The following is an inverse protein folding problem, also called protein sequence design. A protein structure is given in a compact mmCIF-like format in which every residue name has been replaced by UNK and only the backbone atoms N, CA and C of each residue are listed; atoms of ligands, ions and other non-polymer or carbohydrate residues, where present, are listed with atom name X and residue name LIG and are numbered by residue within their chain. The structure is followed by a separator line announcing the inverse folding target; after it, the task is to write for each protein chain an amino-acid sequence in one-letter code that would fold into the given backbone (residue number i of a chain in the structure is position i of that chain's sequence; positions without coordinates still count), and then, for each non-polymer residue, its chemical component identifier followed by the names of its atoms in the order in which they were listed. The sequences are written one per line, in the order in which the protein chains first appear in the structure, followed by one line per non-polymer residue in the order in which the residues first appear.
data_IF_637611915345
#
_entry.id   IF_637611915345
#
_cell.length_a   1.000
_cell.length_b   1.000
_cell.length_c   1.000
_cell.angle_alpha   90.00
_cell.angle_beta   90.00
_cell.angle_gamma   90.00
#
_symmetry.space_group_name_H-M   'P 1'
#
loop_
_entity.id
_entity.type
_entity.pdbx_description
1 polymer ?
#
# COMPACT_ATOMS: atom_id res chain seq x y z
N UNK A 1 -4.55 36.41 6.56
CA UNK A 1 -2.85 36.35 7.05
C UNK A 1 -2.77 36.14 8.42
N UNK A 2 -3.98 36.20 9.23
CA UNK A 2 -3.46 34.99 11.15
C UNK A 2 -3.49 33.78 10.81
N UNK A 3 -4.44 33.20 10.37
CA UNK A 3 -4.31 31.90 9.89
C UNK A 3 -2.65 31.09 9.20
N UNK A 4 -2.12 31.97 7.88
CA UNK A 4 -0.65 31.36 7.48
C UNK A 4 0.24 31.72 8.29
N UNK A 5 0.00 32.84 9.61
CA UNK A 5 1.68 33.07 10.35
C UNK A 5 1.38 31.96 11.77
N UNK A 6 -0.19 31.60 12.10
CA UNK A 6 -0.11 30.11 13.16
C UNK A 6 0.20 28.79 12.44
N UNK A 7 -0.30 28.98 11.18
CA UNK A 7 -0.05 27.17 10.64
C UNK A 7 1.28 27.35 9.86
N UNK A 8 2.26 28.02 9.92
CA UNK A 8 3.74 28.11 9.51
C UNK A 8 4.86 28.20 10.48
N UNK A 9 4.53 29.10 11.34
CA UNK A 9 5.39 29.30 12.57
C UNK A 9 5.08 29.03 14.09
N UNK A 10 3.58 28.22 13.78
CA UNK A 10 3.46 27.56 15.39
C UNK A 10 4.67 27.01 16.31
N UNK A 11 5.57 26.01 15.51
CA UNK A 11 6.88 25.56 15.87
C UNK A 11 7.76 26.74 16.85
N UNK A 12 8.11 27.79 15.82
CA UNK A 12 9.11 29.07 16.53
C UNK A 12 8.03 29.67 17.67
N UNK A 13 6.75 30.00 17.06
CA UNK A 13 5.83 30.70 18.63
C UNK A 13 5.93 29.78 19.68
N UNK A 14 5.76 28.40 19.60
CA UNK A 14 5.85 28.04 20.87
C UNK A 14 7.21 27.69 21.46
N UNK A 15 8.35 27.92 20.85
CA UNK A 15 9.64 27.86 21.55
C UNK A 15 9.87 29.25 22.00
N UNK A 16 9.25 29.96 21.67
CA UNK A 16 9.39 31.97 22.00
C UNK A 16 10.17 32.30 21.39
N UNK A 17 10.78 31.62 20.28
CA UNK A 17 11.58 32.47 19.45
C UNK A 17 10.95 33.40 18.65
N UNK A 18 9.70 33.36 18.49
CA UNK A 18 8.93 34.29 17.37
C UNK A 18 7.84 34.52 18.45
N UNK A 19 7.23 36.31 17.98
CA UNK A 19 5.99 36.58 18.45
C UNK A 19 5.39 37.24 17.67
N UNK A 20 3.89 37.33 17.13
CA UNK A 20 3.42 38.14 16.04
C UNK A 20 2.51 38.85 16.57
N UNK A 21 2.16 40.15 16.38
CA UNK A 21 1.05 41.22 16.61
C UNK A 21 0.25 41.14 15.58
N UNK A 22 -1.03 41.09 14.90
CA UNK A 22 -1.84 40.99 13.61
C UNK A 22 -3.07 42.16 14.41
N UNK A 23 -3.69 42.86 13.27
CA UNK A 23 -4.68 44.00 13.34
C UNK A 23 -4.30 45.05 14.27
N UNK A 24 -3.78 45.37 14.17
CA UNK A 24 -2.74 46.18 15.34
C UNK A 24 -3.08 45.92 16.92
N UNK A 25 -2.26 44.83 17.09
CA UNK A 25 -2.27 44.18 18.06
C UNK A 25 -3.74 43.47 19.30
N UNK A 26 -4.64 43.84 18.16
CA UNK A 26 -5.77 42.46 18.34
C UNK A 26 -5.73 41.25 18.93
N UNK A 27 -4.82 40.88 17.72
CA UNK A 27 -4.78 38.98 17.75
C UNK A 27 -3.53 39.20 18.51
N UNK A 28 -2.65 38.82 19.08
CA UNK A 28 -1.64 38.18 20.07
C UNK A 28 -0.78 36.95 19.67
N UNK A 29 -0.13 36.54 18.19
CA UNK A 29 0.37 35.01 18.24
C UNK A 29 1.74 35.07 19.15
N UNK A 30 1.38 34.23 20.58
CA UNK A 30 2.45 33.90 21.18
C UNK A 30 2.35 32.61 21.63
N UNK A 31 3.15 31.89 22.71
CA UNK A 31 3.35 30.71 23.24
C UNK A 31 1.74 30.52 23.92
N UNK A 32 0.96 31.33 24.69
CA UNK A 32 -0.21 31.41 25.66
C UNK A 32 -1.23 31.37 24.23
N UNK A 33 -1.20 32.42 23.60
CA UNK A 33 -2.74 31.96 22.62
C UNK A 33 -2.54 30.97 21.55
N UNK A 34 -1.07 30.48 21.65
CA UNK A 34 -1.03 29.52 19.77
C UNK A 34 -2.37 28.78 20.36
N UNK A 35 -2.29 27.48 21.11
CA UNK A 35 -3.26 26.87 20.97
C UNK A 35 -5.13 26.88 20.89
N UNK A 36 -5.33 28.31 21.78
CA UNK A 36 -6.86 28.80 21.07
C UNK A 36 -6.92 29.12 19.79
N UNK A 37 -5.51 30.06 18.95
CA UNK A 37 -5.20 30.56 18.12
C UNK A 37 -5.85 29.04 17.04
N UNK A 38 -5.45 28.20 16.97
CA UNK A 38 -5.59 26.50 16.26
C UNK A 38 -6.96 26.39 15.95
N UNK A 39 -7.34 26.90 16.94
CA UNK A 39 -8.71 26.04 17.55
C UNK A 39 -10.20 27.04 17.13
N UNK A 40 -9.45 28.40 16.88
CA UNK A 40 -10.60 29.33 17.42
C UNK A 40 -11.41 29.48 15.58
N UNK A 41 -12.70 29.59 15.94
CA UNK A 41 -13.47 29.67 14.89
C UNK A 41 -13.17 30.67 13.49
N UNK A 42 -12.94 31.54 13.37
CA UNK A 42 -12.84 33.09 13.04
C UNK A 42 -11.67 32.72 11.92
N UNK A 43 -10.90 32.15 12.47
CA UNK A 43 -9.34 31.80 11.79
C UNK A 43 -9.30 30.34 11.02
N UNK A 44 -10.27 29.48 11.27
CA UNK A 44 -10.60 28.50 10.53
C UNK A 44 -11.27 28.98 9.68
N UNK A 45 -12.65 29.65 9.74
CA UNK A 45 -13.80 29.98 8.63
C UNK A 45 -12.08 31.27 7.78
N UNK A 46 -11.32 31.77 7.94
CA UNK A 46 -10.79 32.58 7.26
C UNK A 46 -9.89 31.66 6.36
N UNK A 47 -9.26 30.85 7.22
CA UNK A 47 -8.37 29.10 6.41
C UNK A 47 -9.39 28.67 5.17
N UNK A 48 -10.49 28.36 5.52
CA UNK A 48 -11.55 28.04 4.82
C UNK A 48 -11.85 28.71 3.63
N UNK A 49 -12.37 29.64 3.80
CA UNK A 49 -12.54 30.64 2.43
C UNK A 49 -11.91 31.08 1.74
N UNK A 50 -9.99 30.85 2.16
CA UNK A 50 -8.96 30.96 1.26
C UNK A 50 -8.51 29.63 1.02
N UNK A 51 -9.05 28.48 0.82
CA UNK A 51 -8.86 26.66 0.60
C UNK A 51 -7.66 26.32 1.77
N UNK A 52 -7.03 26.55 2.78
CA UNK A 52 -5.80 26.44 3.53
C UNK A 52 -6.45 26.05 5.11
N UNK A 53 -7.64 25.22 5.19
CA UNK A 53 -8.51 24.96 6.14
C UNK A 53 -7.42 23.18 6.27
N UNK A 54 -7.13 22.61 5.44
CA UNK A 54 -6.59 21.52 5.99
C UNK A 54 -5.04 22.09 6.41
N UNK A 55 -4.35 22.60 5.92
CA UNK A 55 -2.96 23.08 6.65
C UNK A 55 -3.30 24.05 7.89
N UNK A 56 -4.00 24.47 8.29
CA UNK A 56 -3.89 24.54 9.50
C UNK A 56 -4.85 23.60 10.52
N UNK A 57 -5.51 22.81 10.16
CA UNK A 57 -5.65 21.75 11.14
C UNK A 57 -4.51 20.60 10.74
N UNK A 58 -3.66 20.63 10.16
CA UNK A 58 -2.51 19.55 10.07
C UNK A 58 -1.63 20.49 10.77
N UNK A 59 -1.51 21.87 11.06
CA UNK A 59 -0.42 22.57 11.97
C UNK A 59 -1.24 22.40 13.62
N UNK A 60 -1.99 21.98 13.52
CA UNK A 60 -2.92 21.66 14.60
C UNK A 60 -2.24 20.63 15.08
N UNK A 61 -2.22 19.39 14.50
CA UNK A 61 -2.23 18.14 14.58
C UNK A 61 -0.76 18.43 14.93
N UNK A 62 -0.15 18.74 14.48
CA UNK A 62 1.96 18.79 14.75
C UNK A 62 1.69 19.54 15.99
N UNK A 63 1.29 20.85 16.02
CA UNK A 63 1.18 21.43 17.31
C UNK A 63 1.09 20.72 18.78
N UNK A 64 -0.02 19.94 18.39
CA UNK A 64 -0.42 18.42 19.47
C UNK A 64 0.78 17.54 19.76
N UNK A 65 1.35 17.26 18.50
CA UNK A 65 2.61 16.48 18.61
C UNK A 65 3.67 16.76 19.40
N UNK A 66 3.96 18.42 19.37
CA UNK A 66 5.12 19.02 19.82
C UNK A 66 4.77 19.05 21.36
N UNK A 67 3.77 19.25 21.89
CA UNK A 67 3.46 19.37 23.16
C UNK A 67 3.09 17.96 23.74
N UNK A 68 2.67 17.21 23.41
CA UNK A 68 2.37 16.15 24.03
C UNK A 68 3.47 15.22 24.45
N UNK A 69 3.12 15.30 25.87
CA UNK A 69 4.45 14.09 26.20
C UNK A 69 4.37 12.50 26.04
N UNK A 70 3.48 11.93 25.20
CA UNK A 70 3.56 10.62 24.97
C UNK A 70 3.51 10.78 23.57
N UNK A 71 4.50 11.35 23.37
CA UNK A 71 5.18 11.14 21.59
C UNK A 71 6.38 11.62 21.79
N UNK A 72 6.42 9.93 20.80
CA UNK A 72 8.40 9.19 21.02
C UNK A 72 8.95 10.70 19.71
N UNK A 73 10.30 10.15 20.30
CA UNK A 73 11.34 11.04 20.10
C UNK A 73 12.34 10.39 18.92
N UNK A 74 12.85 9.91 18.05
CA UNK A 74 14.10 9.41 17.40
C UNK A 74 14.97 9.95 16.51
N UNK A 75 15.96 10.01 17.05
CA UNK A 75 17.46 10.91 16.39
C UNK A 75 17.99 10.37 15.24
N UNK A 76 18.00 10.08 14.47
CA UNK A 76 18.56 9.93 12.72
C UNK A 76 19.70 10.58 12.30
N UNK A 77 20.52 9.54 12.28
CA UNK A 77 21.69 10.23 11.43
C UNK A 77 21.65 9.84 9.93
N UNK A 78 22.04 11.15 9.35
CA UNK A 78 22.05 11.00 7.97
C UNK A 78 23.75 10.38 7.90
N UNK A 79 23.34 10.30 6.24
CA UNK A 79 25.22 10.26 5.97
C UNK A 79 26.25 10.85 6.47
N UNK A 80 27.70 10.16 6.60
CA UNK A 80 28.37 10.34 7.41
C UNK A 80 28.68 11.58 6.90
N UNK A 81 28.47 12.57 7.72
CA UNK A 81 28.75 14.21 7.38
C UNK A 81 27.67 15.36 6.91
N UNK A 82 26.45 14.79 6.97
CA UNK A 82 25.16 15.18 6.56
C UNK A 82 24.47 15.87 8.02
N UNK A 83 25.08 15.44 9.52
CA UNK A 83 23.98 15.75 9.86
C UNK A 83 22.97 14.76 10.62
N UNK A 84 21.98 14.93 11.85
CA UNK A 84 21.16 14.62 12.34
C UNK A 84 20.25 15.09 12.59
N UNK A 85 18.91 14.34 12.54
CA UNK A 85 17.26 14.55 12.38
C UNK A 85 16.90 13.91 13.46
N UNK A 86 15.89 14.92 14.31
CA UNK A 86 15.26 14.60 14.79
C UNK A 86 13.71 14.12 14.65
N UNK A 87 12.71 12.41 14.95
CA UNK A 87 11.44 12.73 14.62
C UNK A 87 10.91 12.62 15.70
N UNK A 88 9.80 13.26 16.08
CA UNK A 88 8.69 13.14 16.96
C UNK A 88 7.72 12.66 16.49
N UNK A 89 6.90 12.11 16.85
CA UNK A 89 6.03 11.12 16.30
C UNK A 89 4.64 11.17 17.61
N UNK A 90 3.32 11.25 17.49
CA UNK A 90 2.60 10.91 17.98
C UNK A 90 1.55 10.13 17.20
N UNK A 91 1.41 8.99 18.04
CA UNK A 91 0.53 7.77 17.89
C UNK A 91 -1.08 7.85 18.58
N UNK A 92 -2.39 8.44 17.57
CA UNK A 92 -3.60 8.42 18.41
C UNK A 92 -4.53 8.71 17.14
N UNK A 93 -5.67 7.87 17.71
CA UNK A 93 -6.95 8.16 16.80
C UNK A 93 -7.18 8.76 16.00
N UNK A 94 -7.70 9.12 14.74
CA UNK A 94 -7.77 10.46 14.03
C UNK A 94 -7.29 10.74 13.42
N UNK A 95 -5.78 10.56 14.01
CA UNK A 95 -4.41 11.32 13.25
C UNK A 95 -4.33 11.03 11.82
N UNK A 96 -4.03 12.83 10.75
CA UNK A 96 -3.95 12.15 9.73
C UNK A 96 -2.99 11.27 9.12
N UNK A 97 -2.25 10.59 9.64
CA UNK A 97 -1.08 9.74 8.95
C UNK A 97 0.12 10.24 7.94
N UNK A 98 0.32 11.95 8.05
CA UNK A 98 1.62 12.87 8.17
C UNK A 98 2.64 12.79 8.74
N UNK A 99 3.55 13.82 7.67
CA UNK A 99 5.11 13.91 8.43
C UNK A 99 4.98 15.75 8.00
N UNK A 100 5.30 16.31 9.17
CA UNK A 100 5.95 18.13 8.66
C UNK A 100 7.19 17.85 9.32
N UNK A 101 8.08 18.74 7.79
CA UNK A 101 9.37 19.18 7.99
C UNK A 101 9.35 20.61 8.40
N UNK A 102 10.12 20.63 9.57
CA UNK A 102 10.46 21.87 9.96
C UNK A 102 11.36 22.63 10.15
N UNK A 103 12.10 23.77 9.69
CA UNK A 103 13.22 24.23 9.62
C UNK A 103 13.48 25.97 10.06
N UNK A 104 13.97 25.94 10.86
CA UNK A 104 14.18 27.55 12.00
C UNK A 104 12.68 27.50 12.20
N UNK A 105 12.04 26.99 12.43
CA UNK A 105 10.81 27.05 13.34
C UNK A 105 9.55 27.20 12.37
N UNK A 106 10.01 27.10 11.14
CA UNK A 106 8.87 27.42 10.11
C UNK A 106 8.20 26.06 9.51
N UNK A 107 7.02 25.94 9.46
CA UNK A 107 6.68 24.43 8.72
C UNK A 107 7.14 24.39 7.21
N UNK A 108 7.77 23.72 6.52
CA UNK A 108 8.20 23.82 5.34
C UNK A 108 7.38 22.82 4.50
N UNK A 109 7.18 21.83 4.58
CA UNK A 109 6.83 20.75 3.68
C UNK A 109 6.34 19.70 4.41
N UNK A 110 5.52 18.55 3.45
CA UNK A 110 4.86 17.42 4.15
C UNK A 110 5.35 16.34 3.74
N UNK A 111 6.38 16.41 2.46
CA UNK A 111 6.46 15.43 1.85
C UNK A 111 7.91 15.37 1.46
N UNK A 112 8.90 14.18 0.79
CA UNK A 112 10.10 14.47 -0.24
C UNK A 112 10.10 13.82 -1.45
N UNK A 113 8.84 14.11 -2.09
CA UNK A 113 8.59 13.43 -3.38
C UNK A 113 9.89 13.97 -4.50
N UNK A 114 10.50 14.85 -4.44
CA UNK A 114 11.63 15.35 -5.32
C UNK A 114 12.86 14.36 -4.91
N UNK A 115 12.85 13.66 -4.21
CA UNK A 115 13.54 12.66 -4.00
C UNK A 115 13.59 11.36 -4.21
N UNK A 116 12.41 11.11 -4.45
CA UNK A 116 11.32 9.77 -5.16
C UNK A 116 11.27 9.04 -3.45
N UNK A 117 10.58 9.84 -2.60
CA UNK A 117 10.46 9.05 -1.10
C UNK A 117 9.05 9.86 -0.86
N UNK A 118 7.90 9.56 -1.59
CA UNK A 118 6.83 10.15 -1.57
C UNK A 118 5.96 9.94 0.12
N UNK A 119 5.99 10.64 1.05
CA UNK A 119 5.59 9.85 2.02
C UNK A 119 3.86 10.24 2.39
N UNK A 120 3.24 10.15 1.71
CA UNK A 120 1.54 10.41 1.26
C UNK A 120 1.21 9.51 2.15
N UNK A 121 1.58 7.70 2.02
CA UNK A 121 0.57 6.92 2.48
C UNK A 121 1.66 6.00 3.23
N UNK A 122 1.12 5.26 4.37
CA UNK A 122 1.18 4.41 5.63
C UNK A 122 0.74 3.57 5.70
N UNK A 123 0.60 1.90 4.61
CA UNK A 123 -0.34 1.03 4.86
C UNK A 123 -0.04 0.08 5.76
N UNK A 124 -0.95 -0.29 6.78
CA UNK A 124 -0.74 -1.52 7.84
C UNK A 124 -0.30 -0.46 9.17
N UNK A 125 -0.06 0.99 9.28
CA UNK A 125 0.49 1.58 10.21
C UNK A 125 -1.02 2.47 11.25
N UNK A 126 -0.73 2.10 12.25
CA UNK A 126 -1.84 3.33 13.29
C UNK A 126 -1.68 4.59 12.68
N UNK A 127 -3.37 5.54 13.12
CA UNK A 127 -3.21 7.11 13.26
C UNK A 127 -2.23 7.34 13.72
N UNK A 128 -1.17 8.49 12.70
CA UNK A 128 -0.02 9.00 13.56
C UNK A 128 -0.15 10.50 12.78
N UNK A 129 0.53 11.55 13.38
CA UNK A 129 1.33 12.61 13.28
C UNK A 129 2.56 12.43 13.01
N UNK A 130 3.69 12.99 12.79
CA UNK A 130 5.14 13.34 13.29
C UNK A 130 5.88 14.28 12.33
N UNK A 131 6.56 15.00 13.51
CA UNK A 131 7.31 15.95 13.22
C UNK A 131 8.77 16.02 12.96
N UNK A 132 9.39 16.78 11.73
CA UNK A 132 10.72 16.08 11.40
C UNK A 132 11.48 17.91 11.77
N UNK A 133 12.33 17.85 12.18
CA UNK A 133 13.72 19.00 12.47
C UNK A 133 14.97 18.76 12.48
N UNK A 134 15.61 19.31 11.65
CA UNK A 134 17.28 19.29 12.51
C UNK A 134 17.16 19.14 13.68
N UNK A 135 18.60 18.19 14.00
CA UNK A 135 18.93 18.10 15.73
C UNK A 135 20.35 19.08 15.67
N UNK A 136 21.11 18.82 14.34
CA UNK A 136 22.57 19.64 14.50
C UNK A 136 22.51 20.76 13.76
N UNK A 137 23.47 21.68 13.45
CA UNK A 137 23.79 22.89 12.41
C UNK A 137 23.96 22.16 10.99
N UNK A 138 24.32 21.15 11.04
CA UNK A 138 24.79 20.31 9.84
C UNK A 138 23.85 20.11 8.79
N UNK A 139 22.60 19.20 9.54
CA UNK A 139 21.22 19.23 9.05
C UNK A 139 20.93 20.25 9.23
N UNK A 140 20.91 21.67 9.79
CA UNK A 140 20.23 22.70 9.53
C UNK A 140 20.48 23.24 8.08
N UNK A 141 21.89 23.17 7.70
CA UNK A 141 22.24 23.76 7.07
C UNK A 141 22.47 23.00 5.65
N UNK A 142 22.17 21.50 5.38
CA UNK A 142 21.80 20.90 4.36
C UNK A 142 20.24 21.04 3.93
N UNK A 143 19.47 20.98 5.03
CA UNK A 143 17.99 21.42 4.62
C UNK A 143 17.98 22.62 4.08
N UNK A 144 18.20 23.84 4.62
CA UNK A 144 18.16 24.97 3.93
C UNK A 144 19.04 25.44 2.73
N UNK A 145 19.89 24.47 2.19
CA UNK A 145 20.36 24.26 0.80
C UNK A 145 19.27 23.84 -0.45
N UNK A 146 18.16 22.93 0.18
CA UNK A 146 17.44 21.89 -0.54
C UNK A 146 16.59 23.14 -0.18
N UNK A 147 15.95 24.02 0.21
CA UNK A 147 14.56 24.67 0.29
C UNK A 147 14.36 25.64 -0.87
N UNK A 148 13.49 25.75 -1.01
CA UNK A 148 12.67 26.87 -2.36
C UNK A 148 12.92 27.79 -2.01
N UNK A 149 13.12 29.11 -2.79
CA UNK A 149 12.37 30.25 -2.17
C UNK A 149 10.90 30.39 -1.91
N UNK A 150 9.78 29.87 -1.86
CA UNK A 150 8.67 29.71 -1.62
C UNK A 150 8.61 29.05 -0.34
N UNK A 151 9.10 28.05 0.23
CA UNK A 151 9.36 27.77 1.58
C UNK A 151 8.70 26.70 1.30
N UNK A 152 7.90 25.89 0.48
CA UNK A 152 7.34 24.45 0.48
C UNK A 152 7.44 23.46 -0.11
N UNK A 153 9.44 23.31 -0.02
CA UNK A 153 9.48 22.39 -0.79
C UNK A 153 10.98 22.23 -1.03
N UNK A 154 11.39 20.75 -0.07
CA UNK A 154 13.01 20.40 -0.33
C UNK A 154 13.20 20.15 -1.75
N UNK A 155 14.29 20.63 -2.63
CA UNK A 155 14.69 20.13 -3.75
C UNK A 155 16.69 19.81 -4.18
N UNK A 156 17.07 19.64 -4.85
CA UNK A 156 18.45 19.39 -4.43
C UNK A 156 19.06 19.76 -5.77
N UNK A 157 17.93 19.79 -7.04
CA UNK A 157 18.14 20.90 -8.42
C UNK A 157 18.76 22.40 -7.94
N UNK A 158 18.65 22.93 -6.80
CA UNK A 158 19.23 24.29 -6.71
C UNK A 158 20.75 24.04 -6.56
N UNK A 159 21.52 22.81 -5.90
CA UNK A 159 22.74 23.03 -5.83
C UNK A 159 24.03 22.39 -7.62
N UNK A 160 24.46 23.56 -7.26
CA UNK A 160 24.98 23.67 -8.42
C UNK A 160 26.33 22.27 -8.86
N UNK A 161 26.85 22.48 -7.45
CA UNK A 161 28.20 21.34 -7.97
C UNK A 161 27.20 19.95 -7.85
N UNK A 162 27.75 19.69 -8.75
CA UNK A 162 27.52 17.99 -9.36
C UNK A 162 27.49 16.98 -7.94
N UNK A 163 28.75 16.87 -7.14
CA UNK A 163 28.68 15.70 -6.09
C UNK A 163 28.07 16.28 -4.67
N UNK A 164 27.96 17.27 -4.90
CA UNK A 164 27.25 17.89 -3.76
C UNK A 164 25.82 17.27 -3.82
N UNK A 165 25.06 17.35 -5.04
CA UNK A 165 23.63 17.29 -5.20
C UNK A 165 23.65 15.88 -5.27
N UNK A 166 24.41 14.87 -5.90
CA UNK A 166 24.50 13.67 -5.73
C UNK A 166 24.45 12.89 -4.40
N UNK A 167 25.19 13.69 -3.60
CA UNK A 167 25.32 13.44 -2.08
C UNK A 167 24.12 14.05 -1.54
N UNK A 168 23.62 14.81 -1.14
CA UNK A 168 22.29 15.36 -0.85
C UNK A 168 21.27 14.48 -1.48
N UNK A 169 21.12 14.53 -2.73
CA UNK A 169 20.14 13.63 -3.14
C UNK A 169 19.89 11.84 -2.46
N UNK A 170 21.36 11.11 -2.06
CA UNK A 170 21.78 10.04 -1.58
C UNK A 170 20.67 10.00 -0.30
N UNK A 171 21.23 11.06 0.44
CA UNK A 171 21.20 11.16 1.95
C UNK A 171 19.51 11.37 2.22
N UNK A 172 18.90 12.45 1.41
CA UNK A 172 17.33 12.70 1.73
C UNK A 172 16.47 11.31 1.07
N UNK A 173 17.33 10.53 0.18
CA UNK A 173 16.64 9.35 0.27
C UNK A 173 16.41 8.31 1.13
N UNK A 174 18.04 8.19 1.92
CA UNK A 174 18.05 7.59 2.92
C UNK A 174 17.25 8.31 4.05
N UNK A 175 17.28 9.30 4.25
CA UNK A 175 16.23 9.95 5.21
C UNK A 175 14.72 9.60 5.21
N UNK A 176 14.27 9.32 3.88
CA UNK A 176 12.97 9.20 3.58
C UNK A 176 12.90 7.58 4.00
N UNK A 177 13.55 6.72 3.68
CA UNK A 177 13.45 5.78 4.11
C UNK A 177 13.17 5.43 5.47
N UNK A 178 14.42 5.81 6.51
CA UNK A 178 14.52 5.62 7.82
C UNK A 178 13.54 6.20 8.67
N UNK A 179 12.84 7.30 7.90
CA UNK A 179 11.49 7.85 8.68
C UNK A 179 10.24 7.03 8.40
N UNK A 180 10.28 6.30 7.37
CA UNK A 180 9.19 4.95 7.34
C UNK A 180 9.19 3.94 7.90
N UNK A 181 10.67 3.62 8.68
CA UNK A 181 11.10 2.31 9.16
C UNK A 181 10.60 3.17 10.52
N UNK A 182 11.49 4.38 11.11
CA UNK A 182 11.24 4.90 12.37
C UNK A 182 9.12 4.78 12.21
N UNK A 183 8.33 5.19 11.73
CA UNK A 183 7.00 5.47 11.92
C UNK A 183 6.48 3.96 11.66
N UNK A 184 6.92 2.60 10.79
CA UNK A 184 6.09 1.52 10.73
C UNK A 184 6.45 1.01 12.36
N UNK A 185 7.89 1.13 13.16
CA UNK A 185 8.46 0.73 14.41
C UNK A 185 7.71 1.27 15.68
N UNK A 186 6.59 2.56 15.17
CA UNK A 186 6.10 3.32 16.54
C UNK A 186 4.75 2.79 15.93
N UNK A 187 4.33 2.87 15.06
CA UNK A 187 3.03 2.76 14.26
C UNK A 187 2.27 0.82 14.71
N UNK A 188 3.65 -0.01 14.18
CA UNK A 188 3.22 -1.05 14.38
C UNK A 188 1.76 -1.37 15.61
N UNK A 189 1.21 -2.70 15.39
CA UNK A 189 0.76 -3.31 16.33
C UNK A 189 1.45 -4.06 17.73
N UNK A 190 1.62 -4.17 18.63
CA UNK A 190 2.54 -4.86 19.12
C UNK A 190 1.35 -5.55 19.85
N UNK A 191 1.06 -6.72 19.25
CA UNK A 191 0.70 -8.31 19.95
C UNK A 191 1.11 -7.93 21.20
N UNK A 192 0.56 -7.16 22.00
CA UNK A 192 0.98 -7.75 23.70
C UNK A 192 0.15 -9.14 23.87
N UNK A 193 1.13 -10.17 24.59
CA UNK A 193 -0.31 -11.28 24.65
C UNK A 193 -1.06 -11.30 25.50
N UNK A 194 -1.68 -12.12 25.07
CA UNK A 194 -2.97 -12.56 25.73
C UNK A 194 -3.11 -13.11 26.86
N UNK A 195 -2.33 -11.82 28.17
CA UNK A 195 -2.26 -13.31 29.48
C UNK A 195 -3.71 -13.49 29.57
N UNK A 196 -3.88 -14.75 29.46
CA UNK A 196 -5.35 -15.45 29.93
C UNK A 196 -5.16 -15.65 31.45
N UNK A 197 -6.02 -14.83 32.10
CA UNK A 197 -5.80 -14.71 33.07
C UNK A 197 -7.06 -15.97 33.51
N UNK A 198 -5.94 -17.19 34.24
CA UNK A 198 -6.50 -18.51 34.64
C UNK A 198 -6.91 -18.41 35.78
N UNK A 199 -7.18 -17.35 36.59
CA UNK A 199 -7.71 -17.49 37.93
C UNK A 199 -8.92 -17.41 38.59
N UNK A 200 -10.03 -17.29 37.21
CA UNK A 200 -11.34 -16.76 37.58
C UNK A 200 -11.39 -18.51 37.51
N UNK A 201 -10.87 -19.32 35.93
CA UNK A 201 -11.33 -21.03 35.92
C UNK A 201 -11.44 -21.70 37.36
N UNK A 202 -11.02 -21.24 38.31
CA UNK A 202 -11.15 -22.31 39.99
C UNK A 202 -12.88 -22.14 39.89
N UNK A 203 -13.38 -21.01 39.73
CA UNK A 203 -14.77 -21.04 40.47
C UNK A 203 -15.97 -21.38 39.53
N UNK A 204 -15.66 -21.52 38.49
CA UNK A 204 -16.44 -22.72 36.40
C UNK A 204 -16.09 -23.88 37.11
N UNK A 205 -14.96 -24.46 37.22
CA UNK A 205 -14.80 -25.61 36.97
C UNK A 205 -15.59 -27.00 37.59
N UNK A 206 -16.47 -26.56 38.33
CA UNK A 206 -17.21 -27.91 38.93
C UNK A 206 -18.62 -28.02 38.92
N UNK A 207 -18.66 -28.42 37.68
CA UNK A 207 -19.97 -29.20 37.16
C UNK A 207 -19.58 -30.04 36.26
N UNK A 208 -19.21 -31.36 36.49
CA UNK A 208 -19.48 -32.50 35.30
C UNK A 208 -18.45 -32.78 34.29
N UNK A 209 -17.50 -33.41 34.69
CA UNK A 209 -16.63 -34.40 33.62
C UNK A 209 -17.69 -36.01 33.74
N UNK A 210 -18.08 -36.00 32.92
CA UNK A 210 -18.38 -37.56 32.08
C UNK A 210 -16.99 -38.16 31.16
N UNK A 211 -16.57 -38.79 31.36
CA UNK A 211 -15.93 -39.25 30.32
C UNK A 211 -16.49 -40.32 29.40
N UNK A 212 -16.78 -39.68 28.42
CA UNK A 212 -17.26 -40.04 26.98
C UNK A 212 -16.29 -39.96 26.22
N UNK A 213 -16.49 -41.00 25.29
CA UNK A 213 -15.38 -40.93 23.42
C UNK A 213 -15.93 -39.72 23.05
N UNK A 214 -15.11 -38.91 22.27
CA UNK A 214 -15.47 -37.21 21.54
C UNK A 214 -16.32 -37.70 20.18
N UNK A 215 -18.08 -37.68 20.72
CA UNK A 215 -18.29 -36.97 19.46
C UNK A 215 -18.68 -36.49 18.33
N UNK A 216 -18.27 -36.55 17.54
CA UNK A 216 -17.76 -35.91 16.14
C UNK A 216 -18.73 -34.93 16.04
N UNK A 217 -20.12 -34.95 16.07
CA UNK A 217 -21.19 -33.99 16.16
C UNK A 217 -21.32 -33.29 16.99
N UNK A 218 -20.55 -33.57 18.14
CA UNK A 218 -21.16 -32.60 19.68
C UNK A 218 -20.02 -30.56 19.04
N UNK A 219 -21.05 -30.02 20.00
CA UNK A 219 -20.40 -28.93 19.55
C UNK A 219 -18.87 -28.04 20.23
N UNK A 220 -18.54 -27.27 20.30
CA UNK A 220 -17.07 -27.21 20.50
C UNK A 220 -17.15 -26.65 21.95
N UNK A 221 -16.29 -27.05 23.13
CA UNK A 221 -15.89 -26.35 24.02
C UNK A 221 -15.49 -25.13 24.22
N UNK A 222 -16.08 -24.04 24.61
CA UNK A 222 -15.82 -22.99 24.47
C UNK A 222 -14.40 -22.49 25.84
N UNK A 223 -13.98 -22.98 26.37
CA UNK A 223 -12.71 -23.25 26.90
C UNK A 223 -11.62 -23.66 26.31
N UNK A 224 -11.50 -24.53 25.66
CA UNK A 224 -10.60 -25.09 24.80
C UNK A 224 -10.36 -24.55 23.07
N UNK A 225 -11.50 -23.81 23.02
CA UNK A 225 -11.93 -23.56 21.41
C UNK A 225 -10.69 -22.43 21.13
N UNK A 226 -9.45 -22.69 20.73
CA UNK A 226 -8.85 -21.53 19.95
C UNK A 226 -9.38 -20.66 18.79
N UNK A 227 -9.04 -19.71 18.67
CA UNK A 227 -9.46 -18.85 17.65
C UNK A 227 -8.58 -19.13 16.41
N UNK A 228 -8.80 -20.05 15.64
CA UNK A 228 -7.87 -19.65 14.48
C UNK A 228 -8.59 -19.15 13.52
N UNK A 229 -8.58 -17.64 13.57
CA UNK A 229 -9.30 -17.06 12.04
C UNK A 229 -8.72 -17.75 10.72
N UNK A 230 -9.75 -18.56 10.54
CA UNK A 230 -9.40 -18.90 9.10
C UNK A 230 -8.85 -17.71 8.18
N UNK A 231 -7.72 -17.27 8.12
CA UNK A 231 -7.87 -16.35 7.03
C UNK A 231 -8.42 -17.23 5.80
N UNK A 232 -9.28 -16.31 5.48
CA UNK A 232 -9.80 -16.54 3.91
C UNK A 232 -8.76 -16.74 2.92
N UNK A 233 -8.11 -18.09 3.09
CA UNK A 233 -6.82 -17.94 1.96
C UNK A 233 -8.16 -17.62 0.30
N UNK A 234 -7.62 -16.52 -0.09
CA UNK A 234 -8.68 -15.93 -1.46
C UNK A 234 -8.80 -17.14 -2.15
N UNK A 235 -9.93 -17.74 -1.86
CA UNK A 235 -10.60 -18.84 -3.29
C UNK A 235 -9.34 -18.85 -4.37
N UNK A 236 -8.60 -19.72 -4.74
CA UNK A 236 -7.82 -19.55 -5.84
C UNK A 236 -8.68 -19.47 -6.84
N UNK A 237 -9.19 -18.95 -7.81
CA UNK A 237 -10.01 -19.27 -8.70
C UNK A 237 -9.25 -20.10 -9.86
N UNK A 238 -9.37 -21.43 -9.91
CA UNK A 238 -9.08 -21.87 -10.90
C UNK A 238 -8.73 -21.35 -12.39
N UNK A 239 -8.34 -21.04 -12.94
CA UNK A 239 -8.12 -21.09 -14.41
C UNK A 239 -9.44 -21.97 -14.66
N UNK A 240 -10.07 -21.31 -15.95
CA UNK A 240 -10.43 -21.77 -16.95
C UNK A 240 -9.85 -22.69 -17.84
N UNK A 241 -9.41 -24.15 -17.99
CA UNK A 241 -8.07 -24.79 -19.15
C UNK A 241 -9.23 -23.94 -20.53
N UNK A 242 -8.72 -22.73 -21.56
CA UNK A 242 -9.10 -23.34 -22.70
C UNK A 242 -8.51 -24.33 -23.63
N UNK A 243 -9.11 -25.81 -23.51
CA UNK A 243 -8.96 -26.84 -24.35
C UNK A 243 -10.36 -27.32 -24.73
N UNK A 244 -9.96 -27.72 -26.01
CA UNK A 244 -11.07 -27.46 -27.19
C UNK A 244 -13.11 -28.16 -26.49
N UNK A 245 -14.01 -27.87 -26.97
CA UNK A 245 -15.12 -28.27 -27.46
C UNK A 245 -15.46 -27.31 -28.62
N UNK A 246 -15.89 -28.53 -29.49
CA UNK A 246 -16.44 -27.97 -30.65
C UNK A 246 -17.82 -27.77 -30.39
N UNK A 247 -17.82 -26.42 -30.94
CA UNK A 247 -19.50 -26.17 -31.69
C UNK A 247 -20.77 -26.41 -30.84
N UNK A 248 -21.53 -25.05 -30.05
CA UNK A 248 -22.90 -25.28 -29.89
C UNK A 248 -23.52 -23.83 -30.28
N UNK A 249 -24.08 -23.38 -31.40
CA UNK A 249 -25.62 -22.97 -31.35
C UNK A 249 -25.25 -21.12 -30.75
N UNK A 250 -24.92 -20.47 -31.04
CA UNK A 250 -24.96 -19.11 -31.69
C UNK A 250 -26.75 -18.84 -31.37
N UNK A 251 -27.42 -18.32 -30.71
CA UNK A 251 -29.11 -17.66 -30.85
C UNK A 251 -29.07 -16.45 -30.32
N UNK A 252 -29.76 -15.78 -31.49
CA UNK A 252 -30.20 -13.95 -31.65
C UNK A 252 -31.30 -14.22 -30.36
N UNK A 253 -30.98 -12.55 -29.78
CA UNK A 253 -32.70 -12.05 -29.42
C UNK A 253 -33.48 -12.43 -28.74
N UNK A 254 -33.38 -11.69 -27.29
CA UNK A 254 -34.17 -12.17 -26.26
C UNK A 254 -35.16 -10.39 -26.75
N UNK A 255 -36.41 -10.77 -27.38
CA UNK A 255 -37.70 -9.84 -27.07
C UNK A 255 -38.72 -10.45 -25.98
N UNK A 256 -39.25 -9.89 -25.49
CA UNK A 256 -40.72 -10.36 -24.62
C UNK A 256 -40.37 -10.86 -23.35
N UNK A 257 -41.07 -11.61 -22.75
CA UNK A 257 -41.92 -10.42 -21.90
C UNK A 257 -42.00 -11.08 -20.25
N UNK A 258 -42.67 -10.09 -19.64
CA UNK A 258 -42.88 -9.51 -18.12
C UNK A 258 -43.77 -11.26 -17.88
N UNK A 259 -43.15 -11.21 -16.41
CA UNK A 259 -44.05 -12.49 -15.41
C UNK A 259 -43.69 -11.82 -14.46
N UNK A 260 -44.79 -11.87 -13.68
CA UNK A 260 -44.87 -11.63 -12.18
C UNK A 260 -45.26 -13.01 -11.57
N UNK A 261 -44.33 -13.45 -10.77
CA UNK A 261 -44.85 -14.02 -9.26
C UNK A 261 -44.00 -14.78 -8.60
N UNK A 262 -43.77 -15.06 -7.38
CA UNK A 262 -42.93 -15.20 -6.30
C UNK A 262 -43.33 -17.17 -6.33
N UNK A 263 -42.19 -17.82 -6.19
CA UNK A 263 -43.13 -19.59 -5.87
C UNK A 263 -41.52 -20.26 -5.91
N UNK A 264 -41.51 -20.94 -4.77
CA UNK A 264 -40.16 -21.75 -4.42
C UNK A 264 -40.61 -22.94 -4.82
N UNK A 265 -39.60 -23.47 -5.43
CA UNK A 265 -40.18 -24.71 -6.74
C UNK A 265 -38.47 -25.62 -7.17
N UNK A 266 -38.51 -26.60 -6.43
CA UNK A 266 -37.44 -27.59 -6.77
C UNK A 266 -38.12 -28.24 -7.82
N UNK A 267 -37.38 -28.26 -9.53
CA UNK A 267 -38.06 -28.59 -10.62
C UNK A 267 -36.39 -29.65 -10.56
N UNK A 268 -36.24 -30.84 -10.93
CA UNK A 268 -35.37 -31.44 -11.46
C UNK A 268 -35.74 -31.62 -13.04
N UNK A 269 -34.96 -31.20 -13.80
CA UNK A 269 -34.35 -31.49 -15.28
C UNK A 269 -34.30 -32.15 -15.43
N UNK A 270 -34.72 -33.73 -16.18
CA UNK A 270 -33.70 -34.90 -16.93
C UNK A 270 -33.45 -34.68 -17.94
N UNK A 271 -32.13 -34.06 -17.75
CA UNK A 271 -31.30 -34.26 -19.00
C UNK A 271 -30.05 -35.61 -18.51
N UNK A 272 -30.34 -36.46 -19.86
CA UNK A 272 -29.64 -37.48 -20.48
C UNK A 272 -28.29 -36.65 -20.99
N UNK A 273 -27.15 -36.42 -20.38
CA UNK A 273 -25.91 -36.00 -21.13
C UNK A 273 -24.90 -36.88 -20.40
N UNK A 274 -24.49 -37.92 -21.18
CA UNK A 274 -23.17 -38.47 -20.62
C UNK A 274 -21.96 -37.57 -20.21
N UNK A 275 -21.65 -37.19 -19.23
CA UNK A 275 -21.00 -36.79 -18.13
C UNK A 275 -19.61 -36.99 -18.64
N UNK A 276 -18.89 -36.81 -19.58
CA UNK A 276 -17.21 -37.01 -19.74
C UNK A 276 -16.49 -37.07 -18.29
N UNK A 277 -16.03 -37.89 -18.01
CA UNK A 277 -15.14 -37.80 -16.44
C UNK A 277 -14.03 -37.35 -17.14
N UNK A 278 -13.86 -35.94 -17.23
CA UNK A 278 -12.58 -35.11 -17.40
C UNK A 278 -11.72 -35.28 -16.35
N UNK A 279 -9.95 -35.68 -15.99
CA UNK A 279 -9.23 -34.70 -14.63
C UNK A 279 -8.89 -33.90 -14.93
N UNK A 280 -9.50 -33.61 -14.15
CA UNK A 280 -8.91 -31.84 -14.04
C UNK A 280 -7.71 -32.22 -13.20
N UNK A 281 -6.75 -32.50 -13.40
CA UNK A 281 -5.10 -32.46 -13.16
C UNK A 281 -4.77 -31.06 -12.09
N UNK A 282 -4.82 -31.25 -10.64
CA UNK A 282 -4.40 -30.07 -10.35
C UNK A 282 -2.81 -29.72 -10.63
N UNK A 283 -2.42 -28.52 -11.80
CA UNK A 283 -1.29 -28.43 -12.22
C UNK A 283 -0.55 -27.31 -10.85
N UNK A 284 0.38 -27.82 -10.33
CA UNK A 284 1.04 -26.72 -9.62
C UNK A 284 1.32 -25.44 -9.92
N UNK A 285 0.89 -24.75 -9.43
CA UNK A 285 1.03 -23.08 -9.43
C UNK A 285 2.73 -22.36 -9.39
N UNK A 286 3.50 -22.03 -9.58
CA UNK A 286 4.73 -21.73 -9.58
C UNK A 286 4.61 -19.86 -8.99
N UNK A 287 5.85 -19.33 -8.01
CA UNK A 287 5.72 -18.52 -7.47
C UNK A 287 6.48 -17.75 -8.11
N UNK A 288 6.45 -16.34 -8.95
CA UNK A 288 7.33 -15.70 -9.73
C UNK A 288 7.40 -14.43 -8.55
N UNK A 289 8.43 -14.13 -8.57
CA UNK A 289 9.52 -12.75 -7.58
C UNK A 289 9.79 -11.78 -8.73
N UNK A 290 9.84 -10.56 -7.97
CA UNK A 290 10.60 -9.58 -8.58
C UNK A 290 9.94 -8.89 -9.73
N UNK A 291 8.32 -9.06 -9.96
CA UNK A 291 7.96 -9.18 -11.21
C UNK A 291 7.58 -7.49 -11.75
N UNK A 292 8.29 -7.16 -12.56
CA UNK A 292 8.20 -5.78 -13.51
C UNK A 292 7.58 -5.92 -15.01
N UNK A 293 6.80 -5.11 -15.14
CA UNK A 293 6.36 -5.07 -16.99
C UNK A 293 6.44 -3.43 -17.28
N UNK A 294 6.80 -3.51 -18.52
CA UNK A 294 7.00 -2.08 -19.24
C UNK A 294 5.94 -2.08 -20.41
N UNK A 295 5.56 -0.97 -20.66
CA UNK A 295 4.57 -1.48 -22.65
C UNK A 295 5.62 -0.99 -23.35
N UNK A 296 5.74 -1.44 -24.37
CA UNK A 296 5.83 -1.25 -25.40
C UNK A 296 5.13 -0.48 -26.71
N UNK A 297 4.81 0.52 -26.83
CA UNK A 297 4.35 1.14 -28.29
C UNK A 297 4.61 0.85 -29.46
N UNK A 298 4.23 0.34 -30.59
CA UNK A 298 4.22 0.17 -31.86
C UNK A 298 4.30 2.05 -32.02
N UNK A 299 5.16 1.67 -33.54
CA UNK A 299 4.98 3.19 -33.69
C UNK A 299 4.21 4.26 -33.91
N UNK A 300 2.94 3.17 -34.02
CA UNK A 300 1.53 4.66 -34.12
C UNK A 300 0.94 4.59 -32.68
N UNK A 301 2.08 4.23 -31.81
CA UNK A 301 1.79 4.57 -30.01
C UNK A 301 0.59 3.60 -29.64
N UNK A 302 0.75 2.13 -30.48
CA UNK A 302 -0.54 1.29 -29.79
C UNK A 302 -0.24 0.36 -29.27
N UNK A 303 -0.49 0.46 -27.74
CA UNK A 303 0.35 -0.93 -26.87
C UNK A 303 -0.04 -2.31 -27.12
N UNK A 304 0.48 -2.36 -27.82
CA UNK A 304 0.23 -4.33 -28.64
C UNK A 304 1.29 -4.96 -27.78
N UNK A 305 2.32 -4.88 -27.33
CA UNK A 305 3.66 -5.69 -26.42
C UNK A 305 3.72 -4.64 -25.07
N UNK A 306 4.51 -6.02 -24.47
CA UNK A 306 4.63 -5.93 -23.08
C UNK A 306 6.31 -6.71 -23.25
N UNK A 307 7.06 -5.79 -22.49
CA UNK A 307 8.59 -6.00 -21.96
C UNK A 307 7.74 -6.96 -20.28
N UNK A 308 8.14 -8.00 -20.20
CA UNK A 308 7.80 -8.64 -18.67
C UNK A 308 9.72 -9.25 -18.00
N UNK A 309 9.28 -9.04 -16.90
CA UNK A 309 10.79 -9.24 -16.25
C UNK A 309 10.08 -10.44 -14.67
N UNK A 310 10.84 -11.51 -14.65
CA UNK A 310 10.45 -12.00 -13.21
C UNK A 310 11.10 -12.94 -12.85
N UNK A 311 11.33 -13.77 -11.65
CA UNK A 311 12.41 -14.15 -11.23
C UNK A 311 11.77 -15.71 -10.62
N UNK A 312 11.93 -17.02 -11.56
CA UNK A 312 10.68 -18.04 -11.21
C UNK A 312 11.50 -18.52 -9.56
N UNK A 313 10.13 -19.13 -9.00
CA UNK A 313 10.75 -19.75 -7.34
C UNK A 313 11.22 -21.04 -7.78
N UNK A 314 11.09 -21.75 -9.08
CA UNK A 314 11.43 -23.31 -9.43
C UNK A 314 12.43 -23.15 -10.57
N UNK A 315 12.70 -24.10 -11.64
CA UNK A 315 13.47 -24.82 -12.68
C UNK A 315 12.69 -25.13 -12.95
N UNK A 316 13.01 -25.48 -15.05
CA UNK A 316 12.11 -26.21 -16.01
C UNK A 316 11.28 -25.63 -16.26
N UNK A 317 10.61 -26.25 -17.55
CA UNK A 317 9.28 -25.81 -18.45
C UNK A 317 8.41 -25.15 -17.40
N UNK A 318 7.92 -24.12 -17.83
CA UNK A 318 6.39 -23.23 -16.93
C UNK A 318 5.63 -22.77 -18.27
N UNK A 319 4.72 -22.67 -18.13
CA UNK A 319 3.76 -22.42 -18.77
C UNK A 319 3.05 -20.72 -17.94
N UNK A 320 2.90 -19.51 -18.51
CA UNK A 320 2.94 -18.08 -18.35
C UNK A 320 1.70 -17.65 -18.50
N UNK A 321 0.48 -17.44 -18.09
CA UNK A 321 -0.76 -16.69 -18.42
C UNK A 321 -0.71 -15.18 -17.90
N UNK A 322 -0.91 -14.41 -19.23
CA UNK A 322 -1.10 -13.01 -18.74
C UNK A 322 -2.86 -12.79 -18.70
N UNK A 323 -2.62 -12.08 -17.67
CA UNK A 323 -4.21 -11.69 -17.59
C UNK A 323 -4.52 -9.99 -17.14
N UNK A 324 -5.51 -9.43 -17.91
CA UNK A 324 -5.80 -7.98 -17.41
C UNK A 324 -6.55 -8.09 -15.47
N UNK A 325 -6.06 -7.15 -14.70
CA UNK A 325 -6.16 -6.75 -13.56
C UNK A 325 -7.71 -6.28 -13.40
N UNK A 326 -8.66 -7.06 -13.35
CA UNK A 326 -10.15 -6.61 -12.71
C UNK A 326 -10.23 -6.64 -11.49
N UNK A 327 -11.45 -5.72 -11.59
CA UNK A 327 -11.86 -5.44 -9.63
C UNK A 327 -12.81 -6.48 -9.23
N UNK A 328 -13.36 -7.92 -10.30
CA UNK A 328 -14.30 -8.89 -9.78
C UNK A 328 -13.67 -10.23 -10.34
N UNK A 329 -13.24 -9.97 -11.71
CA UNK A 329 -12.51 -11.29 -12.84
C UNK A 329 -11.58 -10.78 -13.32
N UNK A 330 -10.28 -11.75 -13.60
CA UNK A 330 -9.09 -11.19 -14.31
C UNK A 330 -9.39 -11.58 -15.83
N UNK A 331 -9.16 -11.05 -17.14
CA UNK A 331 -9.16 -11.75 -18.22
C UNK A 331 -8.06 -11.86 -18.59
N UNK A 332 -8.09 -13.28 -19.44
CA UNK A 332 -6.73 -13.55 -19.92
C UNK A 332 -6.35 -12.35 -21.18
N UNK A 333 -5.53 -12.24 -21.09
CA UNK A 333 -4.59 -11.27 -22.48
C UNK A 333 -4.27 -12.40 -23.48
N UNK A 334 -4.64 -12.77 -24.61
CA UNK A 334 -4.15 -13.74 -25.64
C UNK A 334 -2.59 -13.54 -26.06
N UNK A 335 -1.89 -14.15 -25.38
CA UNK A 335 -0.10 -14.15 -25.62
C UNK A 335 0.00 -14.84 -27.41
N UNK A 336 0.10 -13.40 -28.27
CA UNK A 336 0.41 -14.07 -29.55
C UNK A 336 1.63 -14.35 -30.18
N UNK A 337 2.42 -13.45 -29.83
CA UNK A 337 4.06 -13.48 -30.07
C UNK A 337 4.73 -13.44 -28.30
N UNK A 338 6.25 -13.61 -29.01
CA UNK A 338 6.91 -13.78 -28.22
C UNK A 338 8.77 -13.49 -28.25
N UNK A 339 9.61 -12.56 -27.71
CA UNK A 339 11.29 -12.67 -28.34
C UNK A 339 11.37 -13.69 -27.42
N UNK A 340 11.06 -14.63 -26.48
CA UNK A 340 11.65 -15.68 -25.76
C UNK A 340 10.98 -16.86 -25.64
N UNK A 341 10.71 -17.92 -25.54
CA UNK A 341 9.89 -18.78 -25.26
C UNK A 341 9.38 -19.51 -26.81
N UNK A 342 7.64 -20.63 -26.29
CA UNK A 342 7.32 -20.94 -27.36
C UNK A 342 5.41 -20.32 -27.10
N UNK A 343 4.64 -19.96 -27.83
CA UNK A 343 3.60 -19.22 -27.97
C UNK A 343 2.47 -20.31 -28.00
N UNK A 344 1.48 -20.51 -27.40
CA UNK A 344 0.44 -21.86 -27.53
C UNK A 344 -0.99 -21.35 -26.74
N UNK A 345 -1.84 -21.70 -27.47
CA UNK A 345 -3.17 -21.46 -26.89
C UNK A 345 -3.51 -20.16 -25.95
N UNK A 346 -3.08 -19.33 -26.32
CA UNK A 346 -2.82 -17.91 -25.46
C UNK A 346 -1.65 -17.77 -24.24
N UNK A 347 -0.96 -18.58 -24.07
CA UNK A 347 0.11 -18.59 -23.21
C UNK A 347 1.43 -18.37 -23.19
N UNK A 348 2.59 -18.75 -22.51
CA UNK A 348 3.71 -18.40 -23.21
C UNK A 348 4.44 -19.38 -22.27
N UNK A 349 5.12 -20.70 -22.96
CA UNK A 349 5.90 -21.66 -22.45
C UNK A 349 7.28 -21.31 -22.26
N UNK A 350 8.23 -21.31 -21.68
CA UNK A 350 9.24 -20.86 -20.92
C UNK A 350 9.95 -22.15 -20.03
N UNK A 351 11.41 -22.11 -20.60
CA UNK A 351 12.46 -23.01 -20.29
C UNK A 351 12.92 -21.51 -18.98
N UNK A 352 13.37 -22.21 -17.84
CA UNK A 352 13.58 -21.35 -16.71
C UNK A 352 14.70 -21.76 -15.62
N UNK A 353 15.44 -21.10 -15.15
CA UNK A 353 16.30 -21.52 -14.13
C UNK A 353 15.99 -20.98 -12.85
N UNK A 354 15.93 -21.59 -11.90
CA UNK A 354 15.61 -21.25 -10.48
C UNK A 354 16.16 -20.42 -9.82
N UNK A 355 15.64 -18.85 -9.29
CA UNK A 355 16.43 -17.70 -9.01
C UNK A 355 16.93 -16.98 -10.47
N UNK A 356 17.05 -17.26 -10.88
CA UNK A 356 17.33 -16.58 -12.41
C UNK A 356 16.47 -15.76 -13.05
N UNK A 357 17.06 -14.10 -13.13
CA UNK A 357 16.05 -12.94 -13.52
C UNK A 357 15.59 -13.42 -15.32
N UNK A 358 14.15 -13.85 -15.15
CA UNK A 358 13.83 -13.63 -16.47
C UNK A 358 13.25 -12.19 -17.42
N UNK A 359 14.28 -12.05 -18.70
CA UNK A 359 13.20 -11.19 -19.44
C UNK A 359 12.75 -11.54 -20.86
N UNK A 360 11.35 -10.85 -21.25
CA UNK A 360 10.59 -11.97 -22.52
C UNK A 360 9.61 -10.47 -22.90
N UNK A 361 9.78 -9.90 -23.72
CA UNK A 361 8.85 -9.25 -24.70
C UNK A 361 7.50 -10.13 -25.36
N UNK A 362 6.26 -9.75 -24.89
CA UNK A 362 5.00 -10.31 -25.40
C UNK A 362 4.71 -9.36 -26.21
N UNK A 363 3.74 -10.29 -27.31
CA UNK A 363 2.55 -9.49 -27.97
C UNK A 363 0.87 -9.83 -27.68
N UNK A 364 0.43 -9.09 -27.61
CA UNK A 364 -1.17 -9.55 -27.90
C UNK A 364 -2.17 -9.77 -28.93
N UNK A 365 -3.24 -9.96 -28.93
CA UNK A 365 -4.17 -10.09 -30.22
C UNK A 365 -4.94 -8.59 -30.01
N UNK A 366 -5.19 -8.31 -29.17
CA UNK A 366 -5.80 -6.83 -28.78
C UNK A 366 -4.88 -6.06 -27.73
N UNK A 367 -4.39 -4.81 -28.48
CA UNK A 367 -4.11 -3.60 -27.48
C UNK A 367 -4.93 -3.64 -25.67
N UNK A 368 -3.51 -3.36 -25.30
CA UNK A 368 -3.57 -3.27 -23.68
C UNK A 368 -2.69 -2.46 -22.98
N UNK A 369 -3.21 -1.34 -22.20
CA UNK A 369 -2.33 -0.66 -21.42
C UNK A 369 -2.25 -0.57 -20.17
N UNK A 370 -4.03 -1.14 -19.52
CA UNK A 370 -4.22 -1.53 -18.12
C UNK A 370 -2.95 -2.20 -17.42
N UNK A 371 -3.53 -2.34 -16.10
CA UNK A 371 -2.79 -3.07 -14.99
C UNK A 371 -2.88 -4.78 -15.65
N UNK A 372 -1.72 -5.59 -15.08
CA UNK A 372 -1.87 -7.07 -15.57
C UNK A 372 -1.07 -7.87 -14.41
N UNK A 373 -1.40 -8.73 -14.10
CA UNK A 373 -1.10 -9.89 -13.51
C UNK A 373 -0.46 -11.33 -14.25
N UNK A 374 0.17 -12.29 -13.69
CA UNK A 374 1.14 -13.10 -14.31
C UNK A 374 0.73 -14.23 -13.32
N UNK A 375 0.43 -15.60 -13.91
CA UNK A 375 -0.58 -16.77 -13.34
C UNK A 375 1.29 -17.51 -14.20
N UNK A 376 2.09 -18.14 -13.56
CA UNK A 376 3.09 -19.14 -13.67
C UNK A 376 2.74 -20.95 -13.39
N UNK A 377 2.45 -21.63 -14.15
CA UNK A 377 2.26 -23.24 -13.62
C UNK A 377 3.57 -23.76 -14.05
N UNK A 378 3.62 -25.35 -13.90
CA UNK A 378 4.51 -26.13 -14.19
C UNK A 378 3.95 -26.71 -15.40
N UNK A 379 4.84 -26.61 -16.52
CA UNK A 379 4.17 -27.48 -17.96
C UNK A 379 4.37 -29.12 -17.71
N UNK A 380 3.03 -29.64 -17.48
CA UNK A 380 3.22 -31.31 -17.49
C UNK A 380 3.84 -31.57 -18.72
N UNK A 381 5.16 -32.27 -18.88
CA UNK A 381 5.49 -33.17 -20.53
C UNK A 381 4.19 -33.60 -20.49
N UNK A 382 3.58 -33.10 -22.36
CA UNK A 382 2.60 -33.71 -22.79
C UNK A 382 3.55 -34.68 -23.42
N UNK A 383 3.15 -36.32 -23.13
CA UNK A 383 3.45 -37.38 -23.23
C UNK A 383 3.35 -37.53 -25.15
N UNK A 384 4.08 -37.36 -25.73
CA UNK A 384 4.04 -37.67 -27.24
C UNK A 384 3.41 -38.57 -27.80
N UNK A 385 2.68 -38.90 -28.35
CA UNK A 385 1.56 -39.93 -28.66
C UNK A 385 2.79 -40.43 -29.84
N UNK A 386 2.47 -42.10 -29.72
CA UNK A 386 3.47 -42.57 -30.17
C UNK A 386 3.65 -42.77 -31.67
#
# INVERSE_FOLDING_TARGET
MSYSMVSNFFFAVHRQEMNFEVDSGRIAINRNTLENLLEREDIKSAAENTGHLADLEFAGQLYRCLVSESAEDEIVTLASDLGRIRVRILVGEGMPRRIGFIRNGMLITDNLRHFGQPLARFPGSRDFVALVEPEDTDAGVLLKQLENPAHDGFSAERIPDSDKRAKAKVAMRGLGRTIRETIRGATSVRHEGAVVLDELGRYFAETGRADAEPDPSAENDPEKYTYSSHRRTPQRRRASTPSGGQEGGRSRNGTGTKGNNGGSGTGKGTGTGTGGKGSRGERDTIVLRDIRNRIRASDDGTPISRELHFTPGVGGRIEVAVQATGVNVSDQLRVVASDSGETGSGVLSLEVVEGERCSVTVSFDEPYDGPIELLAVNSAAVEAPA
#
